data_IF_731355278765
#
_entry.id   IF_731355278765
#
_cell.length_a   1.000
_cell.length_b   1.000
_cell.length_c   1.000
_cell.angle_alpha   90.00
_cell.angle_beta   90.00
_cell.angle_gamma   90.00
#
_symmetry.space_group_name_H-M   'P 1'
#
loop_
_entity.id
_entity.type
_entity.pdbx_description
1 polymer ?
#
# COMPACT_ATOMS: atom_id res chain seq x y z
N UNK A 1 36.23 -9.53 19.93
CA UNK A 1 34.88 -10.24 19.86
C UNK A 1 34.29 -9.47 18.45
N UNK A 2 34.32 -8.22 18.56
CA UNK A 2 33.80 -7.09 17.86
C UNK A 2 33.49 -7.74 16.13
N UNK A 3 34.51 -8.29 15.30
CA UNK A 3 35.01 -9.16 13.90
C UNK A 3 34.47 -10.21 13.86
N UNK A 4 33.61 -11.15 15.34
CA UNK A 4 33.21 -12.22 14.63
C UNK A 4 31.83 -11.50 15.15
N UNK A 5 31.04 -10.72 15.40
CA UNK A 5 30.05 -10.33 15.04
C UNK A 5 29.91 -9.93 14.00
N UNK A 6 30.75 -9.47 13.32
CA UNK A 6 30.63 -8.56 11.96
C UNK A 6 30.41 -9.71 11.39
N UNK A 7 31.14 -10.31 10.92
CA UNK A 7 31.36 -11.28 10.22
C UNK A 7 29.93 -12.68 10.35
N UNK A 8 29.48 -12.64 11.62
CA UNK A 8 27.90 -13.56 11.50
C UNK A 8 27.02 -13.15 11.36
N UNK A 9 26.87 -11.06 11.46
CA UNK A 9 25.50 -10.73 11.06
C UNK A 9 25.81 -10.68 9.19
N UNK A 10 27.13 -10.57 8.44
CA UNK A 10 26.93 -10.68 7.63
C UNK A 10 26.67 -12.40 6.62
N UNK A 11 26.87 -12.72 7.23
CA UNK A 11 26.45 -14.33 7.24
C UNK A 11 25.26 -14.78 6.98
N UNK A 12 24.57 -14.05 8.01
CA UNK A 12 22.99 -14.48 8.14
C UNK A 12 22.31 -13.22 7.17
N UNK A 13 22.81 -12.09 6.94
CA UNK A 13 22.40 -11.50 5.73
C UNK A 13 22.31 -11.73 4.44
N UNK A 14 23.77 -12.65 4.09
CA UNK A 14 23.21 -13.58 2.94
C UNK A 14 23.14 -14.57 2.82
N UNK A 15 22.50 -15.13 3.75
CA UNK A 15 21.52 -16.19 4.09
C UNK A 15 20.15 -15.61 3.69
N UNK A 16 19.84 -14.91 4.40
CA UNK A 16 18.28 -14.54 3.98
C UNK A 16 17.81 -13.87 2.40
N UNK A 17 19.33 -13.49 1.57
CA UNK A 17 18.79 -12.97 0.54
C UNK A 17 18.58 -14.50 -0.33
N UNK A 18 18.88 -15.45 -0.09
CA UNK A 18 18.62 -16.12 -1.30
C UNK A 18 16.93 -17.16 -1.13
N UNK A 19 16.32 -17.00 -0.21
CA UNK A 19 15.32 -17.37 -0.27
C UNK A 19 14.26 -16.27 -1.07
N UNK A 20 14.42 -15.05 -0.60
CA UNK A 20 13.57 -13.62 -1.09
C UNK A 20 13.92 -13.69 -2.71
N UNK A 21 15.33 -13.90 -3.34
CA UNK A 21 15.39 -13.85 -4.84
C UNK A 21 14.31 -15.59 -5.21
N UNK A 22 14.27 -16.28 -4.63
CA UNK A 22 13.54 -17.63 -5.12
C UNK A 22 11.88 -17.14 -4.95
N UNK A 23 11.65 -16.38 -3.93
CA UNK A 23 10.32 -16.16 -3.79
C UNK A 23 9.97 -15.34 -4.81
N UNK A 24 10.76 -13.88 -5.51
CA UNK A 24 10.46 -13.35 -6.56
C UNK A 24 10.29 -13.59 -7.47
N UNK A 25 11.46 -14.77 -8.52
CA UNK A 25 11.20 -15.38 -9.99
C UNK A 25 10.39 -16.15 -9.14
N UNK A 26 9.12 -17.16 -8.35
CA UNK A 26 8.56 -17.75 -8.00
C UNK A 26 7.18 -17.01 -8.49
N UNK A 27 7.16 -15.64 -7.76
CA UNK A 27 6.46 -14.71 -7.77
C UNK A 27 6.22 -13.88 -9.58
N UNK A 28 7.25 -14.13 -10.63
CA UNK A 28 7.67 -13.41 -11.61
C UNK A 28 7.25 -14.40 -13.12
N UNK A 29 7.26 -15.73 -12.38
CA UNK A 29 6.76 -17.19 -13.44
C UNK A 29 5.16 -16.82 -13.00
N UNK A 30 4.64 -17.10 -11.89
CA UNK A 30 3.61 -16.76 -11.75
C UNK A 30 2.75 -15.83 -12.34
N UNK A 31 3.15 -14.86 -11.94
CA UNK A 31 2.55 -13.78 -12.96
C UNK A 31 2.21 -13.94 -14.49
N UNK A 32 3.36 -14.28 -15.02
CA UNK A 32 3.77 -14.47 -16.42
C UNK A 32 2.83 -15.52 -17.40
N UNK A 33 3.04 -17.14 -16.10
CA UNK A 33 2.15 -18.21 -16.91
C UNK A 33 0.87 -17.72 -16.68
N UNK A 34 0.16 -17.52 -15.63
CA UNK A 34 -0.91 -16.91 -15.31
C UNK A 34 -1.67 -16.10 -16.58
N UNK A 35 -1.35 -14.87 -16.86
CA UNK A 35 -1.75 -13.74 -18.35
C UNK A 35 -1.59 -14.89 -18.92
N UNK A 36 -0.55 -15.41 -19.27
CA UNK A 36 -0.18 -16.74 -20.92
C UNK A 36 -1.27 -17.28 -21.24
N UNK A 37 -1.51 -18.09 -19.76
CA UNK A 37 -3.25 -19.02 -19.92
C UNK A 37 -4.31 -18.52 -20.05
N UNK A 38 -4.67 -16.75 -19.87
CA UNK A 38 -5.52 -16.13 -20.01
C UNK A 38 -5.59 -15.49 -22.12
N UNK A 39 -4.47 -15.75 -22.46
CA UNK A 39 -4.16 -15.48 -23.59
C UNK A 39 -4.74 -16.49 -24.42
N UNK A 40 -5.36 -17.46 -24.61
CA UNK A 40 -6.35 -18.53 -25.42
C UNK A 40 -7.50 -18.92 -24.44
N UNK A 41 -7.94 -18.00 -23.66
CA UNK A 41 -9.27 -18.23 -23.10
C UNK A 41 -10.48 -18.00 -23.66
N UNK A 42 -10.32 -17.15 -24.65
CA UNK A 42 -11.76 -17.28 -25.90
C UNK A 42 -11.64 -17.86 -27.05
N UNK A 43 -10.52 -18.89 -26.97
CA UNK A 43 -10.43 -19.37 -28.19
C UNK A 43 -9.96 -18.82 -29.56
N UNK A 44 -9.60 -17.20 -29.56
CA UNK A 44 -8.65 -16.03 -30.23
C UNK A 44 -7.90 -16.05 -28.94
N UNK A 45 -6.65 -15.34 -30.08
CA UNK A 45 -5.50 -14.75 -29.50
C UNK A 45 -5.91 -13.45 -28.60
N UNK A 46 -5.53 -13.11 -27.60
CA UNK A 46 -5.69 -11.72 -26.50
C UNK A 46 -4.36 -10.80 -26.23
N UNK A 47 -4.61 -10.03 -27.08
CA UNK A 47 -3.33 -9.38 -27.45
C UNK A 47 -2.84 -8.55 -26.18
N UNK A 48 -4.30 -8.51 -25.23
CA UNK A 48 -3.74 -7.56 -24.28
C UNK A 48 -3.32 -8.34 -22.86
N UNK A 49 -3.93 -9.26 -22.71
CA UNK A 49 -3.21 -10.65 -21.60
C UNK A 49 -1.89 -10.90 -22.24
N UNK A 50 -1.33 -11.11 -23.54
CA UNK A 50 -0.23 -11.12 -23.69
C UNK A 50 0.69 -10.25 -23.16
N UNK A 51 0.15 -8.63 -23.51
CA UNK A 51 0.82 -7.46 -23.14
C UNK A 51 1.16 -7.91 -21.96
N UNK A 52 0.01 -8.36 -21.20
CA UNK A 52 0.07 -8.36 -19.54
C UNK A 52 1.12 -9.31 -19.16
N UNK A 53 0.89 -10.38 -19.32
CA UNK A 53 1.97 -11.60 -19.51
C UNK A 53 3.45 -11.44 -19.24
N UNK A 54 3.76 -10.18 -19.85
CA UNK A 54 5.04 -9.41 -19.79
C UNK A 54 5.54 -8.23 -18.92
N UNK A 55 4.29 -7.22 -19.05
CA UNK A 55 4.81 -6.13 -18.66
C UNK A 55 4.37 -5.99 -16.59
N UNK A 56 3.34 -7.42 -16.71
CA UNK A 56 3.85 -7.45 -15.08
C UNK A 56 4.90 -8.02 -14.53
N UNK A 57 5.12 -9.06 -15.00
CA UNK A 57 6.26 -9.37 -14.24
C UNK A 57 7.53 -8.21 -14.45
N UNK A 58 8.22 -7.47 -15.64
CA UNK A 58 8.93 -6.51 -16.11
C UNK A 58 8.56 -5.03 -15.02
N UNK A 59 7.02 -5.08 -14.23
CA UNK A 59 6.94 -4.37 -13.96
C UNK A 59 6.91 -4.45 -11.89
N UNK A 60 7.26 -5.99 -11.52
CA UNK A 60 7.28 -7.00 -10.56
C UNK A 60 8.50 -7.23 -10.41
N UNK A 61 9.94 -7.06 -11.41
CA UNK A 61 11.12 -7.17 -11.29
C UNK A 61 11.69 -5.69 -11.04
N UNK A 62 11.03 -4.76 -11.56
CA UNK A 62 11.31 -3.50 -11.64
C UNK A 62 11.19 -2.88 -9.65
N UNK A 63 10.51 -2.90 -9.52
CA UNK A 63 9.37 -2.65 -8.52
C UNK A 63 10.76 -3.49 -7.14
N UNK A 64 10.62 -4.96 -7.21
CA UNK A 64 11.37 -5.92 -6.32
C UNK A 64 12.94 -5.66 -6.42
N UNK A 65 13.24 -5.30 -7.54
CA UNK A 65 14.94 -5.11 -7.44
C UNK A 65 15.50 -3.58 -7.60
N UNK A 66 15.23 -2.68 -8.49
CA UNK A 66 16.17 -1.64 -8.54
C UNK A 66 14.91 -0.60 -7.46
N UNK A 67 13.88 -0.53 -7.76
CA UNK A 67 13.09 0.62 -6.83
C UNK A 67 13.24 -0.03 -5.63
N UNK A 68 12.91 -0.95 -4.86
CA UNK A 68 12.73 -1.33 -3.59
C UNK A 68 14.33 -0.88 -3.20
N UNK A 69 15.60 -1.02 -3.68
CA UNK A 69 17.06 -0.54 -3.65
C UNK A 69 17.04 0.53 -3.39
N UNK A 70 16.50 1.41 -4.20
CA UNK A 70 16.94 3.13 -4.47
C UNK A 70 15.55 3.65 -3.60
N UNK A 71 14.64 2.80 -2.61
CA UNK A 71 13.99 3.35 -2.01
C UNK A 71 14.14 2.95 -0.37
N UNK A 72 14.98 1.90 -0.30
CA UNK A 72 15.49 0.72 0.82
C UNK A 72 14.25 0.79 1.33
N UNK A 73 13.45 -0.19 0.28
CA UNK A 73 12.39 -0.56 0.95
C UNK A 73 12.42 -2.23 1.50
N UNK A 74 11.36 -2.92 2.71
CA UNK A 74 11.58 -4.23 2.63
C UNK A 74 11.42 -5.14 1.59
N UNK A 75 12.55 -5.92 0.96
CA UNK A 75 12.09 -6.80 0.43
C UNK A 75 11.24 -7.81 0.01
N UNK A 76 10.91 -8.06 1.45
CA UNK A 76 9.97 -9.64 1.48
C UNK A 76 8.44 -8.78 1.42
N UNK A 77 8.53 -7.18 1.80
CA UNK A 77 6.59 -6.84 1.59
C UNK A 77 6.89 -6.54 0.26
N UNK A 78 7.48 -5.69 -0.20
CA UNK A 78 7.37 -5.41 -1.63
C UNK A 78 7.24 -6.70 -2.78
N UNK A 79 7.84 -7.92 -2.05
CA UNK A 79 7.26 -9.14 -3.09
C UNK A 79 6.07 -9.33 -2.61
N UNK A 80 5.76 -9.53 -1.86
CA UNK A 80 4.13 -10.54 -1.56
C UNK A 80 3.58 -9.22 -2.09
N UNK A 81 3.23 -7.91 -1.90
CA UNK A 81 2.78 -7.07 -2.42
C UNK A 81 2.66 -7.11 -4.12
N UNK A 82 3.25 -7.54 -4.74
CA UNK A 82 3.63 -7.35 -6.33
C UNK A 82 2.92 -8.68 -6.46
N UNK A 83 3.31 -9.58 -5.91
CA UNK A 83 2.59 -11.23 -6.20
C UNK A 83 1.23 -11.02 -5.92
N UNK A 84 0.74 -10.49 -4.67
CA UNK A 84 -0.97 -10.10 -4.33
C UNK A 84 -1.66 -9.26 -5.81
N UNK A 85 -0.99 -8.46 -6.21
CA UNK A 85 -1.32 -6.96 -6.60
C UNK A 85 -1.32 -8.05 -8.62
N UNK A 86 -0.20 -8.72 -8.72
CA UNK A 86 -0.10 -9.69 -9.73
C UNK A 86 -1.25 -10.61 -9.71
N UNK A 87 -1.75 -11.42 -8.74
CA UNK A 87 -3.05 -11.99 -8.65
C UNK A 87 -3.79 -11.86 -8.87
N UNK A 88 -4.30 -10.36 -8.34
CA UNK A 88 -5.35 -9.60 -8.60
C UNK A 88 -5.68 -9.49 -9.94
N UNK A 89 -4.01 -8.70 -10.52
CA UNK A 89 -4.70 -8.67 -12.13
C UNK A 89 -5.35 -9.72 -13.18
N UNK A 90 -4.67 -10.98 -12.35
CA UNK A 90 -4.83 -11.92 -13.45
C UNK A 90 -6.25 -12.41 -13.12
N UNK A 91 -6.61 -12.73 -12.05
CA UNK A 91 -8.26 -12.75 -11.48
C UNK A 91 -8.74 -11.74 -12.18
N UNK A 92 -9.00 -10.51 -11.67
CA UNK A 92 -9.58 -9.42 -12.32
C UNK A 92 -9.84 -9.85 -13.91
N UNK A 93 -8.82 -9.96 -14.61
CA UNK A 93 -8.63 -10.33 -15.87
C UNK A 93 -9.30 -11.06 -16.57
N UNK A 94 -9.34 -12.41 -15.98
CA UNK A 94 -10.16 -14.18 -15.81
C UNK A 94 -11.46 -13.52 -15.78
N UNK A 95 -11.86 -12.50 -14.99
CA UNK A 95 -13.81 -12.51 -14.77
C UNK A 95 -14.27 -11.20 -16.35
N UNK A 96 -13.39 -10.20 -16.39
CA UNK A 96 -14.14 -9.17 -17.38
C UNK A 96 -12.75 -8.25 -17.64
N UNK A 97 -11.96 -8.40 -19.00
CA UNK A 97 -10.60 -7.66 -19.61
C UNK A 97 -10.53 -6.22 -19.11
N UNK A 98 -11.45 -5.29 -18.95
CA UNK A 98 -11.81 -4.25 -18.39
C UNK A 98 -11.64 -4.19 -17.23
N UNK A 99 -12.04 -5.08 -15.83
CA UNK A 99 -11.66 -4.82 -14.80
C UNK A 99 -10.35 -5.20 -14.29
N UNK A 100 -9.83 -6.05 -15.43
CA UNK A 100 -8.08 -7.02 -15.23
C UNK A 100 -7.20 -5.09 -15.92
N UNK A 101 -7.43 -4.53 -16.67
CA UNK A 101 -6.91 -3.31 -17.70
C UNK A 101 -6.79 -2.40 -16.41
N UNK A 102 -8.01 -2.00 -15.73
CA UNK A 102 -7.94 -0.94 -14.80
C UNK A 102 -7.03 -1.17 -13.43
N UNK A 103 -6.89 -2.82 -13.30
CA UNK A 103 -6.95 -2.69 -11.60
C UNK A 103 -5.29 -2.59 -12.03
N UNK A 104 -4.60 -2.97 -13.34
CA UNK A 104 -3.05 -2.77 -13.97
C UNK A 104 -3.17 -1.50 -13.91
N UNK A 105 -3.69 -0.57 -14.19
CA UNK A 105 -3.53 0.87 -14.54
C UNK A 105 -3.58 1.45 -13.01
N UNK A 106 -4.04 1.33 -12.03
CA UNK A 106 -4.13 1.05 -10.77
C UNK A 106 -2.80 0.73 -9.81
N UNK A 107 -2.66 -0.03 -10.31
CA UNK A 107 -1.41 -0.89 -9.79
C UNK A 107 -0.07 0.07 -9.78
N UNK A 108 0.04 0.76 -11.44
CA UNK A 108 1.04 1.34 -11.77
C UNK A 108 1.18 2.61 -11.20
N UNK A 109 0.01 3.53 -11.02
CA UNK A 109 -0.23 4.86 -10.42
C UNK A 109 0.07 4.64 -8.68
N UNK A 110 -0.44 2.92 -8.11
CA UNK A 110 0.20 2.73 -6.73
C UNK A 110 1.75 2.71 -6.74
N UNK A 111 2.09 2.18 -7.48
CA UNK A 111 3.51 2.16 -7.46
C UNK A 111 4.60 3.63 -7.43
N UNK A 112 4.19 4.02 -8.26
CA UNK A 112 4.38 5.60 -8.79
C UNK A 112 4.33 6.47 -7.44
N UNK A 113 2.84 6.30 -6.82
CA UNK A 113 2.55 7.03 -5.40
C UNK A 113 2.68 6.90 -4.19
N UNK A 114 3.53 5.36 -4.39
CA UNK A 114 4.54 4.74 -3.54
C UNK A 114 6.10 5.20 -3.25
N UNK A 115 6.54 5.72 -4.58
CA UNK A 115 7.20 6.16 -4.85
C UNK A 115 8.06 7.42 -4.68
N UNK A 116 7.21 8.37 -4.75
CA UNK A 116 6.70 9.57 -4.03
C UNK A 116 6.76 9.57 -2.85
N UNK A 117 6.25 9.08 -2.26
CA UNK A 117 5.54 9.15 -0.83
C UNK A 117 6.81 8.93 -0.24
N UNK A 118 7.95 7.85 -0.81
CA UNK A 118 9.16 7.64 -0.25
C UNK A 118 10.17 8.84 -0.02
N UNK A 119 10.24 8.78 -1.25
CA UNK A 119 11.00 10.02 -1.50
C UNK A 119 10.86 11.65 -1.16
N UNK A 120 9.25 11.78 -0.79
CA UNK A 120 8.93 13.10 0.34
C UNK A 120 9.34 12.84 1.61
N UNK A 121 9.34 11.18 2.00
CA UNK A 121 9.53 11.04 3.57
C UNK A 121 11.18 11.82 3.96
N UNK A 122 11.83 11.20 2.84
CA UNK A 122 13.54 11.99 2.89
C UNK A 122 13.40 13.02 2.69
N UNK A 123 12.74 13.88 1.75
CA UNK A 123 13.24 15.14 1.37
C UNK A 123 12.70 16.43 2.56
N UNK A 124 11.59 15.75 3.51
CA UNK A 124 10.97 16.58 4.39
C UNK A 124 11.76 16.47 5.31
N UNK A 125 11.84 17.74 6.00
CA UNK A 125 12.56 18.11 7.24
C UNK A 125 11.49 18.95 8.47
N UNK A 126 10.25 19.34 7.95
CA UNK A 126 9.46 20.07 8.24
C UNK A 126 8.53 18.98 9.41
N UNK A 127 8.32 17.72 9.81
CA UNK A 127 7.92 16.75 10.22
C UNK A 127 6.60 17.11 10.94
N UNK A 128 7.21 18.29 12.21
CA UNK A 128 6.53 18.55 13.06
C UNK A 128 5.17 19.57 12.60
N UNK A 129 5.71 20.72 11.54
CA UNK A 129 4.77 21.29 10.93
C UNK A 129 3.68 20.31 10.36
N UNK A 130 4.12 19.66 9.40
CA UNK A 130 3.57 18.73 8.41
C UNK A 130 1.96 17.86 9.22
N UNK A 131 2.40 17.28 10.33
CA UNK A 131 1.33 16.82 11.20
C UNK A 131 0.68 16.96 11.59
N UNK A 132 1.08 18.57 12.69
CA UNK A 132 -0.30 19.71 12.95
C UNK A 132 -0.98 19.75 12.11
N UNK A 133 -0.71 20.32 10.85
CA UNK A 133 -1.65 20.57 10.06
C UNK A 133 -2.43 19.57 9.50
N UNK A 134 -2.06 17.86 9.28
CA UNK A 134 -2.07 17.17 8.51
C UNK A 134 -3.62 16.52 9.21
N UNK A 135 -3.35 16.89 11.32
CA UNK A 135 -4.45 16.31 12.02
C UNK A 135 -5.67 17.10 11.93
N UNK A 136 -5.48 18.20 11.61
CA UNK A 136 -7.72 18.65 11.19
C UNK A 136 -7.54 18.54 9.92
N UNK A 137 -7.13 18.17 8.82
CA UNK A 137 -7.50 17.86 7.58
C UNK A 137 -7.62 16.80 7.71
N UNK A 138 -7.35 15.75 8.70
CA UNK A 138 -7.34 14.17 8.28
C UNK A 138 -8.81 14.12 9.00
N UNK A 139 -9.02 14.70 10.23
CA UNK A 139 -10.11 15.26 10.60
C UNK A 139 -11.85 15.77 9.60
N UNK A 140 -11.38 16.56 8.99
CA UNK A 140 -12.38 16.90 8.44
C UNK A 140 -12.24 16.17 7.37
N UNK A 141 -11.24 15.61 6.41
CA UNK A 141 -11.70 14.13 5.56
C UNK A 141 -12.48 12.78 5.75
N UNK A 142 -12.61 12.76 7.18
CA UNK A 142 -13.51 11.96 8.00
C UNK A 142 -14.76 12.17 8.16
N UNK A 143 -14.81 13.11 8.14
CA UNK A 143 -16.51 13.55 8.36
C UNK A 143 -16.82 14.43 6.81
N UNK A 144 -16.33 14.12 6.26
CA UNK A 144 -16.28 14.38 4.86
C UNK A 144 -17.54 13.78 4.25
N UNK A 145 -17.23 12.04 4.40
CA UNK A 145 -18.87 11.10 4.23
C UNK A 145 -19.87 11.38 4.82
N UNK A 146 -19.40 11.88 5.88
CA UNK A 146 -21.08 11.69 6.33
C UNK A 146 -21.79 13.06 5.26
N UNK A 147 -21.21 14.15 5.08
CA UNK A 147 -21.99 15.43 4.42
C UNK A 147 -22.70 14.93 3.26
N UNK A 148 -21.21 13.97 1.96
CA UNK A 148 -21.65 14.03 0.58
C UNK A 148 -21.22 12.59 0.00
N UNK A 149 -21.11 11.41 1.76
CA UNK A 149 -20.89 9.86 1.25
C UNK A 149 -21.76 9.46 0.22
N UNK A 150 -21.72 8.08 -0.38
CA UNK A 150 -22.70 7.20 -0.57
C UNK A 150 -22.45 5.93 0.72
N UNK A 151 -23.63 5.61 0.86
CA UNK A 151 -23.35 3.76 1.38
C UNK A 151 -23.18 3.08 0.68
N UNK A 152 -22.18 2.54 1.50
CA UNK A 152 -21.94 0.68 0.50
C UNK A 152 -21.84 -0.09 1.35
N UNK A 153 -22.36 -1.12 0.97
CA UNK A 153 -22.46 -2.25 1.91
C UNK A 153 -22.40 -2.02 3.62
N UNK A 154 -23.49 -0.97 4.09
CA UNK A 154 -24.36 -0.52 5.18
C UNK A 154 -22.99 0.63 5.58
N UNK A 155 -22.10 1.51 5.07
CA UNK A 155 -21.02 1.91 5.61
C UNK A 155 -21.10 3.24 4.76
N UNK A 156 -21.31 4.35 5.15
CA UNK A 156 -21.38 5.53 4.84
C UNK A 156 -20.25 6.41 4.66
N UNK A 157 -19.16 5.47 4.24
CA UNK A 157 -17.53 6.10 4.20
C UNK A 157 -17.04 6.53 2.74
N UNK A 158 -17.65 6.10 1.40
CA UNK A 158 -17.60 6.20 0.13
C UNK A 158 -17.71 7.49 -0.92
N UNK A 159 -16.97 8.55 -1.39
CA UNK A 159 -17.46 9.52 -1.75
C UNK A 159 -17.09 9.31 -3.53
N UNK A 160 -18.05 9.71 -4.37
CA UNK A 160 -18.46 9.05 -5.26
C UNK A 160 -17.84 10.35 -6.44
N UNK A 161 -16.37 10.22 -7.45
CA UNK A 161 -16.11 11.50 -8.23
C UNK A 161 -16.41 11.01 -9.36
N UNK A 162 -17.47 12.15 -10.08
CA UNK A 162 -17.89 11.60 -11.67
C UNK A 162 -16.35 11.78 -12.78
N UNK A 163 -16.60 10.40 -13.37
CA UNK A 163 -15.35 9.98 -14.35
C UNK A 163 -14.36 9.84 -13.49
N UNK A 164 -14.05 9.34 -12.31
CA UNK A 164 -13.01 8.82 -11.46
C UNK A 164 -13.08 7.18 -10.61
N UNK A 165 -14.60 7.30 -10.35
CA UNK A 165 -15.06 6.04 -9.55
C UNK A 165 -15.30 6.60 -8.39
N UNK A 166 -15.33 6.08 -7.18
CA UNK A 166 -15.36 5.93 -6.01
C UNK A 166 -13.95 5.85 -5.05
N UNK A 167 -14.21 6.59 -3.97
CA UNK A 167 -13.08 7.14 -2.96
C UNK A 167 -13.35 7.04 -1.85
N UNK A 168 -12.63 6.96 -0.72
CA UNK A 168 -12.64 6.67 0.48
C UNK A 168 -11.45 7.06 0.92
N UNK A 169 -12.05 8.61 1.77
CA UNK A 169 -11.29 9.28 2.19
C UNK A 169 -10.54 8.43 3.25
N UNK A 170 -10.74 7.65 4.75
CA UNK A 170 -9.71 6.94 5.08
C UNK A 170 -8.42 6.16 4.85
N UNK A 171 -8.72 6.14 3.34
CA UNK A 171 -7.58 5.54 3.11
C UNK A 171 -5.99 6.64 3.02
N UNK A 172 -6.58 7.56 2.48
CA UNK A 172 -5.32 8.70 2.48
C UNK A 172 -4.95 8.80 3.86
N UNK A 173 -6.47 9.03 5.24
CA UNK A 173 -5.85 9.02 6.86
C UNK A 173 -5.48 8.22 7.36
N UNK A 174 -5.36 7.18 6.61
CA UNK A 174 -4.93 5.82 7.17
C UNK A 174 -3.06 6.34 7.27
N UNK A 175 -2.60 6.36 6.09
CA UNK A 175 -1.32 7.29 5.62
C UNK A 175 -0.54 8.06 6.70
N UNK A 176 -1.54 8.97 6.95
CA UNK A 176 -1.01 10.07 7.63
C UNK A 176 -1.44 9.48 9.41
N UNK A 177 -2.35 8.45 9.78
CA UNK A 177 -1.91 8.52 10.88
C UNK A 177 -1.22 7.33 11.59
N UNK A 178 -0.40 7.16 10.46
CA UNK A 178 1.06 6.09 11.26
C UNK A 178 1.80 7.23 11.59
N UNK A 179 1.96 8.51 10.40
CA UNK A 179 2.95 9.33 10.23
C UNK A 179 3.02 10.23 11.40
N UNK A 180 1.71 10.51 11.47
CA UNK A 180 1.48 11.18 12.98
C UNK A 180 2.00 10.58 14.41
N UNK A 181 1.11 9.45 14.61
CA UNK A 181 1.43 8.37 15.73
C UNK A 181 3.34 8.02 15.48
N UNK A 182 3.77 7.79 14.63
CA UNK A 182 5.38 7.96 14.29
C UNK A 182 5.99 9.05 14.77
N UNK A 183 5.47 10.48 14.23
CA UNK A 183 5.74 11.37 15.05
C UNK A 183 5.28 11.63 16.17
N UNK A 184 4.64 11.41 16.73
CA UNK A 184 4.46 11.60 18.31
C UNK A 184 5.10 10.84 19.21
N UNK A 185 5.07 9.45 18.95
CA UNK A 185 6.62 8.07 19.29
C UNK A 185 7.82 8.68 19.47
N UNK A 186 8.47 9.07 18.13
CA UNK A 186 9.96 9.81 18.36
C UNK A 186 10.19 10.90 18.94
N UNK A 187 9.31 11.84 19.61
CA UNK A 187 9.49 12.98 20.69
C UNK A 187 9.09 11.74 22.39
N UNK A 188 9.62 10.93 22.42
CA UNK A 188 9.62 10.91 23.49
C UNK A 188 10.22 11.39 25.04
N UNK A 189 9.54 12.36 25.30
CA UNK A 189 9.89 13.07 26.80
C UNK A 189 8.83 12.56 27.81
N UNK A 190 8.36 11.19 27.82
CA UNK A 190 7.53 10.65 28.44
C UNK A 190 6.16 9.97 27.80
N UNK A 191 5.43 9.54 28.31
CA UNK A 191 3.78 9.72 28.31
C UNK A 191 3.11 10.85 27.47
N UNK A 192 3.72 11.50 28.21
CA UNK A 192 2.70 13.15 27.58
C UNK A 192 3.11 13.61 25.89
N UNK A 193 4.38 13.07 25.34
CA UNK A 193 4.66 13.13 24.32
C UNK A 193 3.69 11.95 22.98
N UNK A 194 2.88 11.44 23.58
CA UNK A 194 2.38 9.93 22.95
C UNK A 194 0.90 10.35 22.77
N UNK A 195 0.72 11.15 23.94
CA UNK A 195 -0.77 11.96 24.15
C UNK A 195 -1.35 12.35 22.98
N UNK A 196 -0.92 13.56 21.95
CA UNK A 196 -1.72 13.80 20.97
C UNK A 196 -2.15 12.90 19.88
N UNK A 197 -0.69 12.07 19.73
CA UNK A 197 -0.85 10.92 18.46
C UNK A 197 -1.99 9.91 18.79
N UNK A 198 -2.04 9.77 20.27
CA UNK A 198 -3.25 8.54 20.84
C UNK A 198 -4.67 9.11 20.52
N UNK A 199 -4.87 10.49 21.26
CA UNK A 199 -6.08 10.95 20.93
C UNK A 199 -6.64 11.48 19.77
N UNK A 200 -5.28 11.46 18.61
CA UNK A 200 -5.90 11.68 16.98
C UNK A 200 -6.30 10.33 16.57
N UNK A 201 -5.45 9.09 17.25
CA UNK A 201 -5.98 7.76 16.80
C UNK A 201 -7.43 7.73 17.27
N UNK A 202 -7.71 7.84 18.43
CA UNK A 202 -9.29 7.98 19.34
C UNK A 202 -10.27 8.06 18.73
N UNK A 203 -9.46 9.79 18.23
CA UNK A 203 -10.83 10.48 17.24
C UNK A 203 -11.30 9.88 15.79
N UNK A 204 -10.12 9.47 15.00
CA UNK A 204 -10.27 8.66 14.10
C UNK A 204 -11.36 7.40 14.79
N UNK A 205 -10.96 6.20 15.32
CA UNK A 205 -11.70 5.26 15.82
C UNK A 205 -13.06 5.67 15.70
N UNK A 206 -13.48 6.60 16.71
CA UNK A 206 -14.42 7.06 16.95
C UNK A 206 -15.26 7.34 15.39
N UNK A 207 -14.88 8.56 15.02
CA UNK A 207 -15.48 8.79 13.27
C UNK A 207 -15.78 7.13 12.62
N UNK A 208 -14.83 6.28 12.04
CA UNK A 208 -14.67 5.26 11.71
C UNK A 208 -16.14 4.59 12.77
N UNK A 209 -16.40 4.38 13.59
CA UNK A 209 -17.30 3.69 14.33
C UNK A 209 -18.43 3.99 13.90
N UNK A 210 -18.91 5.25 13.72
CA UNK A 210 -20.10 6.25 13.65
C UNK A 210 -20.39 5.97 12.03
N UNK A 211 -19.48 5.92 11.43
CA UNK A 211 -19.86 5.45 9.90
C UNK A 211 -20.07 4.07 9.35
N UNK A 212 -19.91 3.46 10.67
CA UNK A 212 -20.60 1.92 10.90
C UNK A 212 -18.79 1.36 9.61
N UNK A 213 -17.86 2.05 9.34
CA UNK A 213 -17.07 1.40 8.82
C UNK A 213 -15.83 0.16 10.17
N UNK A 214 -16.07 -0.67 10.30
CA UNK A 214 -15.45 -1.42 11.52
C UNK A 214 -14.33 -2.08 10.61
N UNK A 215 -14.34 -2.61 9.68
CA UNK A 215 -13.06 -3.02 8.82
C UNK A 215 -11.93 -1.92 8.99
N UNK A 216 -12.05 -0.97 8.49
CA UNK A 216 -10.80 -0.10 8.14
C UNK A 216 -10.53 0.60 10.01
N UNK A 217 -11.74 0.50 10.72
CA UNK A 217 -11.54 0.58 12.00
C UNK A 217 -10.49 -0.20 13.16
N UNK A 218 -10.58 -1.61 12.58
CA UNK A 218 -10.15 -2.41 13.13
C UNK A 218 -8.53 -1.89 12.85
N UNK A 219 -8.03 -1.88 11.59
CA UNK A 219 -7.03 -1.50 10.83
C UNK A 219 -6.05 -0.38 11.56
N UNK A 220 -7.21 0.62 11.88
CA UNK A 220 -6.80 1.65 12.66
C UNK A 220 -6.42 1.41 13.94
N UNK A 221 -6.82 0.04 14.57
CA UNK A 221 -6.69 0.18 16.08
C UNK A 221 -5.56 -0.78 16.12
N UNK A 222 -5.19 -1.83 14.86
CA UNK A 222 -4.14 -2.69 14.99
C UNK A 222 -2.83 -2.01 15.04
N UNK A 223 -3.32 -0.49 14.02
CA UNK A 223 -1.80 -0.12 13.76
C UNK A 223 -1.44 1.00 15.26
N UNK A 224 -2.49 1.59 15.95
CA UNK A 224 -1.91 2.36 17.49
C UNK A 224 -1.59 1.92 18.54
#
# INVERSE_FOLDING_TARGET
MAKKATKKRTRIRLQMKRPLDWLLWASLLFQGTACALLVFKSGSPDWVAAALAFSLPALGWFLCKPLARLLRADGLLVTLTDFLCGLGTALLYALSPALGLKHAVHLALGVAMFALCALAVRRVRAWRILCALATPVCVALLLLPAAIGQEINGAKNWIRIPGFGSFQPSELVKIALVFILARSFSTLRGVKGMLPGLAFAIVCLGLLMLQKDLGTALLYYLTT
#
